data_IF_609681736791
#
_entry.id   IF_609681736791
#
_cell.length_a   1.000
_cell.length_b   1.000
_cell.length_c   1.000
_cell.angle_alpha   90.00
_cell.angle_beta   90.00
_cell.angle_gamma   90.00
#
_symmetry.space_group_name_H-M   'P 1'
#
loop_
_entity.id
_entity.type
_entity.pdbx_description
1 polymer ?
#
# COMPACT_ATOMS: atom_id res chain seq x y z
N UNK A 1 26.65 -2.69 0.62
CA UNK A 1 26.16 -2.71 -0.92
C UNK A 1 24.84 -2.25 -0.98
N UNK A 2 24.63 -0.77 -0.73
CA UNK A 2 23.21 -0.09 -1.04
C UNK A 2 22.08 -0.90 -2.05
N UNK A 3 21.12 -1.63 -0.58
CA UNK A 3 20.01 -2.09 -1.43
C UNK A 3 19.02 -0.63 -1.35
N UNK A 4 19.23 -0.27 -2.93
CA UNK A 4 18.21 0.96 -2.98
C UNK A 4 16.80 -0.02 -3.68
N UNK A 5 15.93 -0.23 -2.60
CA UNK A 5 14.93 -0.81 -3.16
C UNK A 5 14.34 0.57 -3.82
N UNK A 6 14.01 -0.05 -4.96
CA UNK A 6 13.62 0.49 -6.24
C UNK A 6 11.82 1.24 -5.53
N UNK A 7 12.01 2.68 -6.06
CA UNK A 7 11.04 3.39 -5.50
C UNK A 7 9.70 3.29 -6.23
N UNK A 8 9.48 2.38 -6.64
CA UNK A 8 8.28 1.99 -7.58
C UNK A 8 7.05 2.32 -7.30
N UNK A 9 6.73 3.03 -7.86
CA UNK A 9 4.92 3.78 -7.00
C UNK A 9 3.95 2.82 -7.64
N UNK A 10 3.75 2.28 -6.88
CA UNK A 10 3.10 1.05 -7.23
C UNK A 10 1.09 1.53 -7.32
N UNK A 11 0.31 0.77 -8.06
CA UNK A 11 -1.07 1.63 -8.14
C UNK A 11 -1.76 0.76 -7.27
N UNK A 12 -3.21 0.89 -6.89
CA UNK A 12 -3.77 0.46 -5.74
C UNK A 12 -4.55 -1.42 -5.82
N UNK A 13 -4.18 -1.41 -7.41
CA UNK A 13 -4.58 -2.98 -7.94
C UNK A 13 -3.32 -3.72 -8.03
N UNK A 14 -2.16 -3.02 -8.22
CA UNK A 14 -0.79 -3.68 -8.06
C UNK A 14 -0.37 -4.18 -6.13
N UNK A 15 -0.65 -3.04 -5.63
CA UNK A 15 -1.00 -2.80 -4.01
C UNK A 15 -1.86 -4.02 -3.56
N UNK A 16 -3.01 -4.07 -3.86
CA UNK A 16 -3.85 -5.42 -3.75
C UNK A 16 -3.21 -6.78 -4.00
N UNK A 17 -2.68 -7.01 -5.52
CA UNK A 17 -2.35 -7.94 -5.87
C UNK A 17 -1.11 -8.63 -4.76
N UNK A 18 -0.04 -6.89 -4.64
CA UNK A 18 0.79 -7.99 -3.73
C UNK A 18 0.74 -8.34 -2.44
N UNK A 19 -0.77 -7.55 -1.93
CA UNK A 19 -1.40 -8.37 -0.72
C UNK A 19 -2.19 -9.50 -0.54
N UNK A 20 -2.56 -9.68 -1.96
CA UNK A 20 -3.16 -10.89 -2.09
C UNK A 20 -4.41 -10.60 -1.78
N UNK A 21 -5.45 -9.76 -1.84
CA UNK A 21 -6.63 -8.88 -1.00
C UNK A 21 -7.35 -8.40 -2.64
N UNK A 22 -8.25 -8.11 -2.30
CA UNK A 22 -8.86 -7.56 -3.96
C UNK A 22 -8.79 -6.07 -3.84
N UNK A 23 -9.02 -5.50 -4.61
CA UNK A 23 -8.77 -3.75 -4.93
C UNK A 23 -9.63 -3.18 -4.08
N UNK A 24 -10.34 -3.74 -4.06
CA UNK A 24 -12.26 -3.45 -3.57
C UNK A 24 -11.61 -2.83 -1.70
N UNK A 25 -11.43 -4.44 -1.22
CA UNK A 25 -10.55 -3.98 0.00
C UNK A 25 -9.84 -2.67 0.65
N UNK A 26 -8.94 -2.80 -0.14
CA UNK A 26 -7.77 -1.98 -0.49
C UNK A 26 -8.39 -0.08 -0.70
N UNK A 27 -8.82 -0.08 -1.61
CA UNK A 27 -10.06 1.31 -1.37
C UNK A 27 -10.77 1.40 -0.02
N UNK A 28 -11.41 0.17 0.31
CA UNK A 28 -11.31 0.18 1.56
C UNK A 28 -11.04 1.29 2.94
N UNK A 29 -9.63 0.70 3.04
CA UNK A 29 -8.80 0.85 4.22
C UNK A 29 -8.10 2.18 3.60
N UNK A 30 -8.20 2.82 2.27
CA UNK A 30 -7.59 4.42 2.01
C UNK A 30 -8.82 5.03 2.84
N UNK A 31 -10.07 4.37 3.07
CA UNK A 31 -11.23 5.39 3.39
C UNK A 31 -11.58 5.06 4.94
N UNK A 32 -10.79 4.34 5.46
CA UNK A 32 -10.99 3.70 6.86
C UNK A 32 -9.78 3.83 7.47
N UNK A 33 -8.38 3.69 7.08
CA UNK A 33 -7.43 3.64 7.43
C UNK A 33 -6.65 4.96 7.37
N UNK A 34 -6.26 5.99 8.25
CA UNK A 34 -5.41 6.79 8.15
C UNK A 34 -3.90 6.42 8.06
N UNK A 35 -3.37 5.08 8.24
CA UNK A 35 -2.51 4.53 8.38
C UNK A 35 -1.53 3.98 7.37
N UNK A 36 -2.63 3.52 6.17
CA UNK A 36 -2.31 2.87 4.87
C UNK A 36 -1.58 4.01 3.85
N UNK A 37 -0.14 3.97 3.92
CA UNK A 37 0.90 5.03 2.82
C UNK A 37 0.06 5.12 1.80
N UNK A 38 -1.15 5.70 1.35
CA UNK A 38 -1.02 5.91 0.20
C UNK A 38 -1.26 7.30 0.15
N UNK A 39 -0.24 7.56 -1.64
CA UNK A 39 -0.19 9.31 -1.92
C UNK A 39 -0.73 9.66 -3.31
N UNK A 40 -1.86 11.26 -2.85
CA UNK A 40 -2.54 10.57 -4.39
C UNK A 40 -1.22 11.64 -5.19
N UNK A 41 -1.85 10.39 -6.34
CA UNK A 41 -0.90 11.43 -7.45
C UNK A 41 -1.62 11.86 -8.41
N UNK A 42 -1.92 13.18 -8.83
CA UNK A 42 -3.26 13.08 -9.46
C UNK A 42 -4.64 12.62 -9.44
N UNK A 43 -5.08 12.23 -10.28
CA UNK A 43 -6.21 11.16 -9.84
C UNK A 43 -6.56 10.02 -9.52
N UNK A 44 -4.93 9.04 -9.40
CA UNK A 44 -4.78 8.08 -8.70
C UNK A 44 -4.32 7.65 -7.43
N UNK A 45 -4.45 7.14 -6.39
CA UNK A 45 -3.66 7.02 -5.70
C UNK A 45 -2.36 5.58 -5.74
N UNK A 46 -1.23 6.42 -5.62
CA UNK A 46 0.13 5.48 -5.42
C UNK A 46 0.26 5.16 -4.56
N UNK A 47 0.93 4.04 -4.59
CA UNK A 47 1.67 3.38 -2.95
C UNK A 47 3.13 3.27 -3.30
N UNK A 48 4.08 3.19 -2.49
CA UNK A 48 5.21 3.16 -2.42
C UNK A 48 5.11 1.40 -2.36
N UNK A 49 5.81 1.00 -2.76
CA UNK A 49 6.10 -0.44 -2.42
C UNK A 49 7.20 -1.34 -0.69
N UNK A 50 7.85 -0.30 -0.54
CA UNK A 50 8.26 -0.15 0.72
C UNK A 50 7.58 0.57 1.82
N UNK A 51 6.73 0.90 1.70
CA UNK A 51 5.93 1.56 2.84
C UNK A 51 4.79 0.15 3.01
N UNK A 52 4.27 -0.09 1.71
CA UNK A 52 3.39 -1.21 1.89
C UNK A 52 4.10 -2.16 2.82
N UNK A 53 5.47 -2.72 2.41
CA UNK A 53 5.98 -3.98 3.11
C UNK A 53 5.86 -3.56 4.56
N UNK A 54 6.64 -2.22 5.13
CA UNK A 54 6.45 -1.55 6.73
C UNK A 54 5.60 -1.82 6.99
N UNK A 55 4.12 -1.23 6.52
CA UNK A 55 2.46 -1.19 6.68
C UNK A 55 2.11 -2.63 7.08
N UNK A 56 2.05 -3.81 6.53
CA UNK A 56 2.21 -4.94 6.62
C UNK A 56 2.69 -5.65 7.86
N UNK A 57 3.98 -5.38 8.02
CA UNK A 57 5.12 -5.73 8.84
C UNK A 57 4.76 -5.23 9.98
N UNK A 58 4.05 -3.83 10.19
CA UNK A 58 4.11 -3.27 11.36
C UNK A 58 2.72 -3.98 12.18
N UNK A 59 1.63 -5.04 11.01
CA UNK A 59 0.85 -5.61 12.03
C UNK A 59 -0.34 -4.33 11.89
N UNK A 60 -0.64 -3.62 11.47
CA UNK A 60 -1.59 -2.81 10.91
C UNK A 60 -2.80 -2.97 10.08
N UNK A 61 -2.57 -3.83 9.23
CA UNK A 61 -3.16 -5.64 8.84
C UNK A 61 -4.14 -6.04 9.19
N UNK A 62 -3.84 -6.40 10.42
CA UNK A 62 -4.64 -7.23 11.70
C UNK A 62 -5.45 -6.48 11.96
N UNK A 63 -6.49 -6.06 11.49
CA UNK A 63 -8.15 -5.69 12.13
C UNK A 63 -8.24 -6.95 12.61
N UNK A 64 -7.88 -7.10 14.55
CA UNK A 64 -8.41 -7.81 15.53
C UNK A 64 -9.92 -7.33 15.78
#
# INVERSE_FOLDING_TARGET
MSEKYDDKWINIDEAAEYLGIKAVTLRGWIKKDETLPAHKVGKQWKFKRSEIDEWVKSGNSAIE
#
